data_IF_454555762757
#
_entry.id   IF_454555762757
#
_cell.length_a   1.000
_cell.length_b   1.000
_cell.length_c   1.000
_cell.angle_alpha   90.00
_cell.angle_beta   90.00
_cell.angle_gamma   90.00
#
_symmetry.space_group_name_H-M   'P 1'
#
loop_
_entity.id
_entity.type
_entity.pdbx_description
1 polymer ?
#
# COMPACT_ATOMS: atom_id res chain seq x y z
N UNK A 1 -19.01 -9.73 0.93
CA UNK A 1 -18.83 -8.41 1.46
C UNK A 1 -17.79 -7.42 0.46
N UNK A 2 -18.12 -6.08 0.50
CA UNK A 2 -16.98 -5.24 0.24
C UNK A 2 -16.88 -4.47 0.94
N UNK A 3 -15.27 -5.87 2.01
CA UNK A 3 -14.58 -4.66 2.76
C UNK A 3 -14.27 -3.22 2.05
N UNK A 4 -14.10 -2.80 3.26
CA UNK A 4 -12.97 -1.37 2.67
C UNK A 4 -11.60 -1.26 3.14
N UNK A 5 -10.28 -0.60 2.62
CA UNK A 5 -9.57 -1.03 2.89
C UNK A 5 -8.86 -0.27 4.20
N UNK A 6 -8.38 -0.26 5.44
CA UNK A 6 -7.95 0.44 6.29
C UNK A 6 -7.24 1.74 6.05
N UNK A 7 -7.71 2.78 5.28
CA UNK A 7 -7.15 4.04 4.62
C UNK A 7 -6.57 4.65 6.35
N UNK A 8 -7.50 4.75 6.93
CA UNK A 8 -6.76 5.57 8.38
C UNK A 8 -5.52 5.18 9.10
N UNK A 9 -6.02 3.97 8.98
CA UNK A 9 -4.39 3.25 9.68
C UNK A 9 -3.05 3.28 8.61
N UNK A 10 -3.58 3.20 7.04
CA UNK A 10 -2.61 3.82 6.08
C UNK A 10 -2.00 5.16 6.23
N UNK A 11 -2.69 5.99 6.49
CA UNK A 11 -2.82 7.34 6.72
C UNK A 11 -2.13 8.02 7.90
N UNK A 12 -2.12 6.91 9.26
CA UNK A 12 -1.04 7.26 10.00
C UNK A 12 0.47 6.32 10.19
N UNK A 13 0.66 5.90 8.81
CA UNK A 13 1.94 5.58 8.72
C UNK A 13 3.11 6.73 7.17
N UNK A 14 2.21 7.49 6.82
CA UNK A 14 2.70 8.33 5.76
C UNK A 14 2.23 9.61 6.04
N UNK A 15 3.63 10.83 5.66
CA UNK A 15 3.30 11.97 6.17
C UNK A 15 1.90 13.28 5.45
N UNK A 16 1.49 12.57 4.46
CA UNK A 16 0.06 12.95 3.37
C UNK A 16 -0.41 12.02 2.58
N UNK A 17 -1.70 12.53 2.53
CA UNK A 17 -2.79 11.49 1.83
C UNK A 17 -1.68 11.39 0.17
N UNK A 18 -1.50 12.59 0.10
CA UNK A 18 -0.45 12.51 -1.70
C UNK A 18 0.88 11.22 -1.76
N UNK A 19 1.37 11.12 -0.43
CA UNK A 19 2.28 10.41 -0.02
C UNK A 19 1.82 8.72 0.18
N UNK A 20 0.43 8.52 0.66
CA UNK A 20 -0.10 7.52 0.71
C UNK A 20 -0.51 6.85 -0.75
N UNK A 21 -1.08 8.14 -2.02
CA UNK A 21 -1.46 7.93 -3.22
C UNK A 21 0.22 7.15 -4.12
N UNK A 22 1.25 7.71 -3.83
CA UNK A 22 2.71 7.43 -4.06
C UNK A 22 2.80 6.03 -3.70
N UNK A 23 2.64 5.93 -2.42
CA UNK A 23 3.46 4.37 -1.78
C UNK A 23 2.74 3.08 -2.51
N UNK A 24 1.08 3.83 -2.44
CA UNK A 24 0.03 2.01 -2.81
C UNK A 24 0.61 2.47 -4.20
N UNK A 25 0.95 3.24 -5.19
CA UNK A 25 0.64 2.78 -6.56
C UNK A 25 2.18 2.03 -6.72
N UNK A 26 3.62 2.61 -6.18
CA UNK A 26 4.43 1.63 -5.66
C UNK A 26 4.27 0.50 -5.59
N UNK A 27 3.79 -0.11 -4.63
CA UNK A 27 3.60 -1.68 -4.13
C UNK A 27 2.49 -2.26 -4.50
N UNK A 28 1.93 -1.67 -5.55
CA UNK A 28 1.24 -2.10 -6.13
C UNK A 28 2.08 -3.06 -7.47
N UNK A 29 2.43 -1.80 -8.06
CA UNK A 29 3.99 -2.24 -9.13
C UNK A 29 4.38 -3.37 -8.60
N UNK A 30 4.96 -3.23 -7.18
CA UNK A 30 5.73 -5.13 -7.13
C UNK A 30 4.87 -5.98 -6.45
N UNK A 31 3.85 -5.68 -6.17
CA UNK A 31 2.80 -7.06 -6.57
C UNK A 31 2.50 -7.50 -7.76
N UNK A 32 2.26 -6.57 -8.65
CA UNK A 32 2.13 -7.23 -9.70
C UNK A 32 3.79 -7.74 -10.96
N UNK A 33 4.72 -7.74 -10.43
CA UNK A 33 5.74 -8.40 -10.84
C UNK A 33 5.79 -9.65 -10.23
N UNK A 34 5.06 -10.35 -9.17
CA UNK A 34 4.52 -11.51 -8.63
C UNK A 34 3.40 -12.28 -9.82
N UNK A 35 2.81 -11.59 -10.31
CA UNK A 35 2.11 -11.69 -11.53
C UNK A 35 1.15 -10.97 -12.55
N UNK A 36 0.71 -11.27 -13.25
CA UNK A 36 0.13 -10.35 -14.33
C UNK A 36 -1.39 -10.09 -13.82
N UNK A 37 -2.04 -10.48 -12.90
CA UNK A 37 -3.17 -10.70 -12.41
C UNK A 37 -3.40 -9.36 -11.61
N UNK A 38 -4.70 -8.79 -11.58
CA UNK A 38 -5.27 -7.39 -10.83
C UNK A 38 -5.61 -8.37 -9.61
N UNK A 39 -5.87 -9.54 -9.78
CA UNK A 39 -6.23 -9.85 -8.06
C UNK A 39 -4.79 -10.30 -7.17
N UNK A 40 -5.30 -10.87 -6.14
CA UNK A 40 -4.11 -11.62 -4.79
C UNK A 40 -5.54 -12.14 -4.34
N UNK A 41 -4.98 -13.06 -4.31
CA UNK A 41 -6.12 -15.05 -3.68
C UNK A 41 -5.35 -14.62 -2.22
N UNK A 42 -6.58 -14.30 -1.45
CA UNK A 42 -6.20 -14.37 -0.04
C UNK A 42 -7.53 -15.25 0.85
N UNK A 43 -7.40 -15.73 2.13
CA UNK A 43 -8.05 -16.29 2.61
C UNK A 43 -9.80 -15.90 2.58
N UNK A 44 -9.92 -14.70 2.18
CA UNK A 44 -11.53 -13.99 2.34
C UNK A 44 -11.97 -13.98 0.64
N UNK A 45 -11.02 -14.33 -0.62
CA UNK A 45 -11.42 -14.96 -1.59
C UNK A 45 -10.24 -13.55 -2.37
N UNK A 46 -10.82 -13.42 -3.79
CA UNK A 46 -10.11 -12.36 -4.70
C UNK A 46 -10.26 -10.83 -4.31
N UNK A 47 -8.85 -10.61 -3.97
CA UNK A 47 -9.03 -8.70 -3.75
C UNK A 47 -7.88 -8.12 -4.66
N UNK A 48 -8.32 -6.76 -4.95
CA UNK A 48 -7.58 -5.95 -6.01
C UNK A 48 -6.39 -6.01 -5.56
N UNK A 49 -5.16 -5.71 -5.99
CA UNK A 49 -3.82 -5.69 -5.86
C UNK A 49 -3.72 -4.29 -5.10
N UNK A 50 -4.40 -3.35 -6.03
CA UNK A 50 -4.57 -1.94 -5.43
C UNK A 50 -5.06 -2.20 -3.52
N UNK A 51 -6.34 -2.72 -3.61
CA UNK A 51 -6.80 -2.87 -2.20
C UNK A 51 -5.68 -3.76 -1.25
N UNK A 52 -4.70 -4.89 -1.94
CA UNK A 52 -3.80 -5.57 -0.81
C UNK A 52 -2.56 -3.87 -0.55
N UNK A 53 -2.51 -3.37 -1.88
CA UNK A 53 -1.14 -2.37 -1.08
C UNK A 53 -1.55 -1.17 -0.02
N UNK A 54 -2.48 -1.05 -0.11
CA UNK A 54 -3.45 -0.37 0.88
C UNK A 54 -3.17 -0.93 2.48
N UNK A 55 -3.72 -2.26 2.81
CA UNK A 55 -3.73 -3.17 3.58
C UNK A 55 -1.95 -3.14 4.18
N UNK A 56 -1.34 -3.79 3.08
CA UNK A 56 0.15 -3.62 3.34
C UNK A 56 0.62 -2.33 4.18
N UNK A 57 0.16 -1.22 3.56
CA UNK A 57 0.83 -0.21 4.32
C UNK A 57 0.43 0.22 5.99
N UNK A 58 -0.91 -0.27 5.61
CA UNK A 58 -1.57 -0.16 7.02
C UNK A 58 -1.13 -1.40 8.18
N UNK A 59 -0.36 -2.10 7.55
CA UNK A 59 0.11 -3.18 8.38
C UNK A 59 1.56 -2.92 8.68
N UNK A 60 1.87 -1.85 8.09
CA UNK A 60 3.60 -1.45 8.47
C UNK A 60 4.45 -2.58 7.99
N UNK A 61 4.25 -3.42 6.38
CA UNK A 61 4.78 -4.39 5.51
C UNK A 61 5.36 -3.40 4.86
N UNK A 62 4.90 -1.84 4.08
CA UNK A 62 6.10 -1.16 3.17
C UNK A 62 6.38 -0.23 4.44
N UNK A 63 8.02 -0.21 3.74
CA UNK A 63 9.19 0.92 4.24
C UNK A 63 9.46 1.76 3.48
N UNK A 64 8.92 2.87 4.51
CA UNK A 64 8.71 4.45 3.51
C UNK A 64 9.92 5.26 4.16
N UNK A 65 10.89 5.50 3.19
CA UNK A 65 12.58 6.26 3.22
C UNK A 65 12.41 7.15 2.72
N UNK A 66 12.35 8.46 3.89
CA UNK A 66 12.25 9.75 3.58
C UNK A 66 13.97 10.26 3.82
N UNK A 67 14.31 11.17 2.89
CA UNK A 67 15.90 11.44 3.39
C UNK A 67 15.66 12.93 4.23
N UNK A 68 16.87 12.33 5.10
CA UNK A 68 17.45 13.29 5.95
C UNK A 68 17.16 14.52 5.54
N UNK A 69 16.80 15.86 5.63
CA UNK A 69 17.28 16.80 5.53
C UNK A 69 18.33 17.60 5.51
N UNK A 70 19.76 17.62 5.03
CA UNK A 70 20.80 18.00 4.76
C UNK A 70 20.96 19.42 5.63
N UNK A 71 20.73 19.52 6.83
CA UNK A 71 21.26 20.97 7.70
C UNK A 71 22.62 21.25 6.75
N UNK A 72 22.40 22.18 6.05
CA UNK A 72 22.60 23.28 5.06
C UNK A 72 23.41 24.45 6.14
#
# INVERSE_FOLDING_TARGET
>A
MSRRPKIEDALKRVRSRYELVHAAVKRTLQILEEGEDFFVRTEEGLVKKTFKAIEDIAEGKVIIVHPKKEEK
#
